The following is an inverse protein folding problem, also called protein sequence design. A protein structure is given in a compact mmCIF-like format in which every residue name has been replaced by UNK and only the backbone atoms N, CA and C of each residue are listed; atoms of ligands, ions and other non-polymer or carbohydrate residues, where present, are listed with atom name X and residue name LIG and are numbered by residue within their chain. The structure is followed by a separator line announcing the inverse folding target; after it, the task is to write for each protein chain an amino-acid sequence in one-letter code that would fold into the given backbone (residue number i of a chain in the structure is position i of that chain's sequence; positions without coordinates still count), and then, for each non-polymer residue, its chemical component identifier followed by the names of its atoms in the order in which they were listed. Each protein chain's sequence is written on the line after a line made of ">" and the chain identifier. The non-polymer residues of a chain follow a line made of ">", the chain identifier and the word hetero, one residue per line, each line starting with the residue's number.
data_IF_572621182822
#
_entry.id   IF_572621182822
#
_cell.length_a   1.000
_cell.length_b   1.000
_cell.length_c   1.000
_cell.angle_alpha   90.00
_cell.angle_beta   90.00
_cell.angle_gamma   90.00
#
_symmetry.space_group_name_H-M   'P 1'
#
loop_
_entity.id
_entity.type
_entity.pdbx_description
1 polymer ?
#
# COMPACT_ATOMS: atom_id res chain seq x y z
N UNK A 1 -16.95 -7.09 -16.89
CA UNK A 1 -15.39 -6.85 -16.65
C UNK A 1 -14.55 -7.96 -16.72
N UNK A 2 -14.15 -8.02 -17.68
CA UNK A 2 -12.90 -9.44 -18.04
C UNK A 2 -12.00 -9.16 -17.01
N UNK A 3 -11.94 -9.99 -16.18
CA UNK A 3 -10.44 -10.50 -15.21
C UNK A 3 -9.36 -10.73 -16.16
N UNK A 4 -8.54 -9.52 -16.39
CA UNK A 4 -7.34 -9.79 -16.73
C UNK A 4 -6.32 -10.29 -15.59
N UNK A 5 -6.25 -11.46 -15.74
CA UNK A 5 -5.11 -11.99 -14.44
C UNK A 5 -3.72 -11.74 -15.13
N UNK A 6 -3.24 -10.58 -13.99
CA UNK A 6 -1.70 -10.53 -13.50
C UNK A 6 -0.90 -10.98 -13.62
N UNK A 7 0.39 -11.57 -14.27
CA UNK A 7 1.13 -12.67 -14.29
C UNK A 7 1.62 -12.14 -13.24
N UNK A 8 2.56 -12.41 -12.10
CA UNK A 8 2.87 -12.37 -11.15
C UNK A 8 4.38 -11.86 -11.15
N UNK A 9 4.87 -10.63 -11.53
CA UNK A 9 6.50 -10.41 -11.87
C UNK A 9 6.88 -10.38 -10.41
N UNK A 10 7.03 -10.45 -9.22
CA UNK A 10 7.05 -10.33 -8.02
C UNK A 10 7.21 -11.67 -6.77
N UNK A 11 8.46 -11.47 -6.43
CA UNK A 11 8.27 -13.17 -5.30
C UNK A 11 8.85 -12.32 -4.34
N UNK A 12 8.88 -13.11 -2.90
CA UNK A 12 9.95 -12.75 -1.65
C UNK A 12 10.86 -13.93 -1.88
N UNK A 13 12.09 -13.31 -1.91
CA UNK A 13 13.03 -14.76 -1.74
C UNK A 13 13.47 -14.89 -0.45
N UNK A 14 13.67 -16.74 0.04
CA UNK A 14 13.53 -16.89 1.24
C UNK A 14 15.34 -16.82 1.61
N UNK A 15 16.11 -16.70 0.55
CA UNK A 15 17.45 -16.45 0.96
C UNK A 15 18.08 -14.88 1.49
N UNK A 16 17.40 -14.45 1.02
CA UNK A 16 18.00 -12.54 1.36
C UNK A 16 16.38 -11.98 2.19
N UNK A 17 15.46 -12.61 1.52
CA UNK A 17 14.15 -12.47 2.95
C UNK A 17 13.82 -11.06 1.77
N UNK A 18 14.53 -10.48 0.85
CA UNK A 18 13.73 -9.81 -0.02
C UNK A 18 12.68 -9.60 -1.23
N UNK A 19 12.40 -8.77 -1.54
CA UNK A 19 11.16 -8.94 -2.64
C UNK A 19 12.13 -8.38 -3.70
N UNK A 20 11.96 -9.69 -5.02
CA UNK A 20 12.88 -9.96 -6.17
C UNK A 20 11.43 -9.45 -7.27
N UNK A 21 12.16 -8.49 -8.39
CA UNK A 21 11.13 -9.12 -9.44
C UNK A 21 11.87 -10.59 -10.31
N UNK A 22 10.85 -11.01 -11.52
CA UNK A 22 11.18 -12.21 -11.92
C UNK A 22 12.64 -12.49 -12.91
N UNK A 23 13.03 -11.33 -12.62
CA UNK A 23 14.38 -11.14 -13.74
C UNK A 23 15.74 -11.39 -13.21
N UNK A 24 15.70 -11.16 -11.48
CA UNK A 24 16.59 -11.92 -10.41
C UNK A 24 16.40 -12.97 -10.38
N UNK A 25 15.09 -14.05 -10.69
CA UNK A 25 15.02 -15.28 -9.96
C UNK A 25 15.63 -16.12 -10.85
N UNK A 26 16.54 -17.21 -10.20
CA UNK A 26 16.94 -17.96 -11.00
C UNK A 26 15.96 -19.35 -11.62
N UNK A 27 16.04 -19.88 -12.17
CA UNK A 27 14.73 -20.49 -13.42
C UNK A 27 13.91 -21.82 -12.43
N UNK A 28 13.04 -21.68 -12.53
CA UNK A 28 12.39 -22.83 -12.05
C UNK A 28 12.05 -22.95 -10.40
N UNK A 29 12.31 -24.35 -9.92
CA UNK A 29 12.12 -24.18 -8.31
C UNK A 29 13.09 -23.90 -7.10
N UNK A 30 14.32 -23.30 -8.18
CA UNK A 30 15.84 -22.94 -7.74
C UNK A 30 15.40 -21.87 -7.56
N UNK A 31 14.18 -20.65 -8.03
CA UNK A 31 14.01 -19.30 -7.26
C UNK A 31 14.07 -19.42 -6.13
N UNK A 32 13.60 -20.24 -5.21
CA UNK A 32 13.44 -20.59 -3.91
C UNK A 32 12.50 -19.63 -2.97
N UNK A 33 11.52 -19.09 -3.98
CA UNK A 33 10.51 -17.56 -3.64
C UNK A 33 9.57 -17.54 -3.24
N UNK A 34 8.55 -17.33 -2.50
CA UNK A 34 7.07 -17.45 -2.17
C UNK A 34 6.42 -15.69 -2.57
N UNK A 35 4.90 -16.31 -2.69
CA UNK A 35 4.27 -15.22 -3.06
C UNK A 35 3.61 -14.09 -1.92
N UNK A 36 4.23 -12.92 -2.29
CA UNK A 36 3.60 -12.22 -1.90
C UNK A 36 2.35 -11.87 -0.99
N UNK A 37 1.21 -12.72 -1.50
CA UNK A 37 -0.28 -12.23 -1.13
C UNK A 37 -0.40 -13.63 -0.19
N UNK A 38 0.09 -15.00 -0.42
CA UNK A 38 -0.51 -15.84 0.16
C UNK A 38 0.62 -17.09 0.89
N UNK A 39 1.91 -16.61 0.11
CA UNK A 39 3.46 -17.14 1.12
C UNK A 39 3.41 -18.60 0.63
N UNK A 40 2.45 -18.90 -0.57
CA UNK A 40 2.60 -20.08 -1.22
C UNK A 40 4.08 -20.29 -1.84
N UNK A 41 4.85 -21.18 -1.80
CA UNK A 41 5.72 -21.46 -3.07
C UNK A 41 5.61 -21.16 -4.60
N UNK A 42 6.47 -20.71 -5.05
CA UNK A 42 6.12 -20.64 -6.57
C UNK A 42 7.37 -20.44 -7.37
N UNK A 43 7.15 -20.90 -8.64
CA UNK A 43 8.29 -21.21 -9.25
C UNK A 43 8.45 -20.10 -10.28
N UNK A 44 9.54 -19.81 -10.54
CA UNK A 44 9.69 -18.74 -11.57
C UNK A 44 10.03 -19.50 -13.01
N UNK A 45 8.78 -19.36 -13.65
CA UNK A 45 8.36 -19.94 -14.87
C UNK A 45 9.02 -18.90 -16.02
N UNK A 46 10.56 -18.58 -16.60
CA UNK A 46 11.08 -18.04 -17.58
C UNK A 46 10.93 -19.15 -19.07
N UNK A 47 10.69 -18.49 -20.12
CA UNK A 47 10.29 -19.10 -21.18
C UNK A 47 10.73 -18.49 -22.23
N UNK A 48 11.43 -18.62 -23.62
CA UNK A 48 11.87 -17.87 -24.72
C UNK A 48 10.45 -17.29 -25.15
N UNK A 49 9.35 -17.65 -25.24
CA UNK A 49 8.27 -17.45 -26.09
C UNK A 49 7.15 -16.13 -24.89
N UNK A 50 7.36 -17.06 -23.73
CA UNK A 50 6.01 -16.50 -22.90
C UNK A 50 6.50 -15.49 -22.01
N UNK A 51 6.29 -14.44 -21.32
CA UNK A 51 6.68 -13.42 -20.29
C UNK A 51 6.67 -13.89 -19.23
N UNK A 52 7.68 -14.25 -19.03
CA UNK A 52 8.47 -14.44 -17.67
C UNK A 52 7.82 -14.28 -16.59
N UNK A 53 6.98 -14.78 -15.07
CA UNK A 53 6.26 -14.94 -14.27
C UNK A 53 6.75 -15.96 -13.36
N UNK A 54 6.25 -15.28 -11.55
CA UNK A 54 6.36 -16.75 -11.04
C UNK A 54 4.99 -17.30 -11.14
N UNK A 55 4.90 -18.46 -10.59
CA UNK A 55 3.54 -19.33 -10.77
C UNK A 55 3.59 -20.23 -9.47
N UNK A 56 2.18 -20.14 -8.72
CA UNK A 56 2.30 -21.07 -7.43
C UNK A 56 2.57 -22.57 -7.77
N UNK A 57 3.09 -22.80 -6.97
CA UNK A 57 3.63 -24.27 -6.97
C UNK A 57 2.12 -25.02 -6.44
N UNK A 58 1.69 -26.73 -7.07
CA UNK A 58 0.60 -27.08 -7.16
C UNK A 58 1.38 -27.95 -6.00
N UNK A 59 2.48 -28.49 -6.29
CA UNK A 59 3.09 -29.70 -5.36
C UNK A 59 3.18 -29.41 -3.89
N UNK A 60 3.27 -28.19 -3.03
CA UNK A 60 2.99 -27.59 -1.45
C UNK A 60 2.38 -26.29 -2.14
N UNK A 61 1.51 -26.81 -1.24
CA UNK A 61 0.19 -25.30 -1.42
C UNK A 61 0.34 -25.17 0.19
N UNK A 62 0.40 -23.61 0.60
CA UNK A 62 0.98 -23.39 2.10
C UNK A 62 -0.63 -22.56 2.31
N UNK A 63 -1.81 -22.40 2.00
CA UNK A 63 -3.20 -21.85 1.73
C UNK A 63 -4.29 -22.70 1.68
N UNK A 64 -5.33 -22.69 2.42
CA UNK A 64 -6.25 -23.63 1.97
C UNK A 64 -7.38 -22.71 1.50
N UNK A 65 -7.27 -21.22 1.01
CA UNK A 65 -8.08 -20.47 -0.42
C UNK A 65 -7.12 -20.29 -1.59
N UNK A 66 -7.91 -19.77 -2.61
CA UNK A 66 -7.44 -19.03 -3.63
C UNK A 66 -6.78 -18.09 -3.67
N UNK A 67 -5.59 -17.71 -4.18
CA UNK A 67 -4.73 -16.28 -4.23
C UNK A 67 -4.97 -15.35 -4.67
N UNK A 68 -5.27 -14.40 -4.23
CA UNK A 68 -5.35 -13.52 -5.11
C UNK A 68 -4.76 -11.95 -5.09
N UNK A 69 -3.77 -12.41 -6.03
CA UNK A 69 -2.74 -11.26 -5.95
C UNK A 69 -3.02 -10.23 -6.39
N UNK A 70 -2.41 -9.38 -5.46
CA UNK A 70 -2.50 -7.75 -6.13
C UNK A 70 -1.53 -6.73 -6.33
N UNK A 71 -1.28 -6.51 -7.79
CA UNK A 71 -0.16 -6.29 -8.40
C UNK A 71 0.36 -4.90 -7.28
N UNK A 72 -1.38 -3.85 -6.93
CA UNK A 72 -1.55 -2.39 -5.72
C UNK A 72 -0.51 -3.07 -5.28
N UNK A 73 -0.76 -4.33 -3.83
CA UNK A 73 -0.28 -4.71 -3.21
C UNK A 73 1.51 -5.17 -2.98
N UNK A 74 2.05 -5.95 -4.24
CA UNK A 74 2.96 -5.88 -4.50
C UNK A 74 3.90 -4.49 -4.67
N UNK A 75 3.45 -3.37 -5.37
CA UNK A 75 4.61 -2.40 -5.37
C UNK A 75 4.30 -1.81 -3.94
N UNK A 76 3.10 -1.58 -3.32
CA UNK A 76 3.33 -1.02 -1.97
C UNK A 76 3.84 -1.75 -1.00
N UNK A 77 4.45 -3.36 -0.95
CA UNK A 77 5.58 -3.86 -0.18
C UNK A 77 6.93 -3.33 -0.99
N UNK A 78 7.48 -3.37 -2.01
CA UNK A 78 8.42 -3.19 -3.11
C UNK A 78 9.01 -1.24 -2.15
N UNK A 79 7.69 -0.67 -2.07
CA UNK A 79 8.07 1.30 -2.18
C UNK A 79 8.67 0.83 -0.71
N UNK A 80 7.84 0.28 0.50
CA UNK A 80 8.66 -0.02 1.60
C UNK A 80 10.00 -0.96 1.72
N UNK A 81 9.77 -1.78 1.41
CA UNK A 81 11.54 -1.82 1.11
C UNK A 81 12.67 -0.84 0.50
N UNK A 82 12.42 0.04 -0.97
CA UNK A 82 13.26 0.51 -1.06
C UNK A 82 13.34 2.01 -0.17
N UNK A 83 12.15 2.49 0.22
CA UNK A 83 12.36 3.52 1.02
C UNK A 83 13.53 4.18 1.53
N UNK A 84 14.17 3.20 2.16
CA UNK A 84 14.88 2.92 3.28
C UNK A 84 16.56 3.54 2.45
N UNK A 85 16.76 3.26 1.06
CA UNK A 85 17.51 4.17 0.19
C UNK A 85 17.29 5.51 -0.21
N UNK A 86 16.03 6.04 0.33
CA UNK A 86 15.90 7.69 0.12
C UNK A 86 16.33 8.39 1.06
N UNK A 87 18.02 8.72 0.91
CA UNK A 87 18.24 9.24 2.59
C UNK A 87 18.37 10.93 1.93
N UNK A 88 18.83 11.28 0.47
CA UNK A 88 18.78 12.51 0.50
C UNK A 88 17.60 12.62 -0.56
N UNK A 89 16.91 14.07 -0.43
CA UNK A 89 16.04 14.39 -1.20
C UNK A 89 15.47 15.70 -0.94
N UNK A 90 14.92 16.65 -1.94
CA UNK A 90 14.38 18.07 -1.48
C UNK A 90 12.81 18.03 -2.01
N UNK A 91 12.09 18.93 -0.75
CA UNK A 91 10.57 18.77 -1.04
C UNK A 91 10.10 20.03 -0.90
N UNK A 92 9.90 20.97 -2.13
CA UNK A 92 9.70 22.55 -2.09
C UNK A 92 11.41 22.73 -1.29
N UNK A 93 10.38 23.62 -0.13
CA UNK A 93 11.02 24.95 1.00
C UNK A 93 11.90 24.16 1.64
N UNK A 94 12.02 22.39 1.65
CA UNK A 94 12.74 21.47 2.59
C UNK A 94 13.64 20.45 1.70
N UNK A 95 14.90 20.84 2.02
CA UNK A 95 15.61 19.56 1.88
C UNK A 95 15.90 18.63 3.03
N UNK A 96 15.99 17.77 2.43
CA UNK A 96 15.97 16.37 3.94
C UNK A 96 17.63 15.64 3.21
N UNK A 97 18.41 15.68 4.14
CA UNK A 97 20.16 14.94 4.53
C UNK A 97 20.02 13.98 5.12
N UNK A 98 21.08 12.71 4.71
CA UNK A 98 21.08 11.64 5.39
C UNK A 98 19.96 10.70 6.25
N UNK A 99 18.39 11.18 5.92
CA UNK A 99 17.76 9.99 6.29
C UNK A 99 17.62 8.94 6.63
N UNK A 100 17.25 8.91 8.13
CA UNK A 100 16.85 7.39 7.99
C UNK A 100 15.54 6.99 8.77
N UNK A 101 14.72 6.20 7.87
CA UNK A 101 13.40 5.89 7.75
C UNK A 101 13.40 4.56 8.74
N UNK A 102 11.90 4.84 9.29
CA UNK A 102 11.47 4.26 10.15
C UNK A 102 10.55 3.96 9.93
N UNK A 103 10.44 2.06 9.54
CA UNK A 103 9.44 1.89 9.03
C UNK A 103 7.98 0.81 10.07
N UNK A 104 7.22 1.04 9.61
CA UNK A 104 6.04 0.06 10.44
C UNK A 104 5.69 0.93 11.54
N UNK A 105 5.29 2.35 11.63
CA UNK A 105 5.87 2.54 13.15
C UNK A 105 3.93 3.12 13.75
N UNK A 106 4.00 2.83 14.88
CA UNK A 106 2.77 3.63 15.68
C UNK A 106 3.05 4.45 16.64
N UNK A 107 2.67 5.70 15.83
CA UNK A 107 2.86 7.03 17.22
C UNK A 107 1.29 7.67 17.47
N UNK A 108 1.04 7.45 18.93
CA UNK A 108 -0.40 7.60 19.66
C UNK A 108 -1.20 6.87 18.83
N UNK A 109 -1.44 5.48 18.77
CA UNK A 109 -2.03 4.74 17.85
C UNK A 109 -2.73 5.52 16.42
N UNK A 110 -1.54 6.15 16.07
CA UNK A 110 -1.73 5.93 14.17
C UNK A 110 -0.46 5.38 13.48
N UNK A 111 -0.97 4.54 12.52
CA UNK A 111 -0.17 3.77 11.86
C UNK A 111 0.48 4.69 10.65
N UNK A 112 1.68 4.40 10.37
CA UNK A 112 2.52 5.14 9.78
C UNK A 112 3.55 4.48 9.24
N UNK A 113 3.45 4.14 7.34
CA UNK A 113 4.29 3.23 6.92
C UNK A 113 5.70 3.23 6.55
N UNK A 114 6.21 4.68 6.68
CA UNK A 114 7.05 5.10 6.68
C UNK A 114 7.42 6.57 7.49
N UNK A 115 8.16 6.69 8.63
CA UNK A 115 8.60 7.58 8.97
C UNK A 115 9.88 8.74 9.41
N UNK A 116 10.46 9.96 9.56
CA UNK A 116 11.11 10.44 9.40
C UNK A 116 11.62 11.48 10.24
N UNK A 117 12.47 11.93 11.05
CA UNK A 117 12.46 12.55 11.27
C UNK A 117 13.84 13.48 11.10
N UNK A 118 14.12 14.75 10.32
CA UNK A 118 15.44 15.54 10.49
C UNK A 118 16.37 16.21 11.58
N UNK A 119 17.44 15.51 11.97
CA UNK A 119 17.97 15.85 13.15
C UNK A 119 18.54 17.15 13.07
N UNK A 120 18.52 18.19 11.81
CA UNK A 120 19.03 19.27 11.91
C UNK A 120 18.11 20.52 11.97
N UNK A 121 16.53 20.39 11.86
CA UNK A 121 15.66 20.79 11.53
C UNK A 121 14.15 20.32 12.43
N UNK A 122 14.69 19.62 13.11
CA UNK A 122 13.13 19.20 13.93
C UNK A 122 12.09 18.68 12.83
N UNK A 123 11.89 18.76 12.08
CA UNK A 123 11.22 18.77 10.80
C UNK A 123 10.57 17.31 10.73
N UNK A 124 9.58 16.37 10.80
CA UNK A 124 9.19 15.44 10.66
C UNK A 124 8.05 15.17 9.75
N UNK A 125 8.57 13.89 8.89
CA UNK A 125 7.87 13.22 7.26
C UNK A 125 7.27 11.79 7.52
N UNK A 126 6.09 11.74 7.33
CA UNK A 126 5.40 11.03 7.58
C UNK A 126 5.18 10.67 5.64
N UNK A 127 5.14 9.37 5.26
CA UNK A 127 5.00 8.44 3.97
C UNK A 127 3.51 7.62 4.11
N UNK A 128 2.33 7.68 3.69
CA UNK A 128 1.67 6.72 3.39
C UNK A 128 1.74 5.82 2.16
N UNK A 129 1.52 4.52 2.24
CA UNK A 129 2.15 3.73 0.73
C UNK A 129 0.87 2.67 0.86
N UNK A 130 -0.22 2.80 0.46
CA UNK A 130 -1.37 2.01 0.69
C UNK A 130 -1.38 1.01 0.53
N UNK A 131 -1.91 -0.01 0.72
CA UNK A 131 -2.21 -1.36 0.10
C UNK A 131 -3.58 -1.62 -0.45
N UNK A 132 -3.50 -2.80 -1.24
CA UNK A 132 -5.24 -2.76 -2.21
C UNK A 132 -6.43 -3.02 -1.11
N UNK A 133 -7.07 -2.10 -1.53
CA UNK A 133 -8.56 -1.84 -0.59
C UNK A 133 -8.35 -1.34 0.81
N UNK A 134 -7.10 -0.98 1.29
CA UNK A 134 -6.98 -0.20 2.47
C UNK A 134 -7.92 1.46 2.25
N UNK A 135 -8.25 1.40 3.42
CA UNK A 135 -8.69 3.01 3.86
C UNK A 135 -7.73 4.17 3.84
N UNK A 136 -6.89 3.68 4.35
CA UNK A 136 -5.72 4.70 4.83
C UNK A 136 -5.61 4.47 5.95
N UNK A 137 -4.97 6.04 6.65
CA UNK A 137 -4.78 6.49 8.10
C UNK A 137 -5.55 7.63 7.52
N UNK A 138 -6.61 8.45 8.76
CA UNK A 138 -7.11 9.34 8.62
C UNK A 138 -6.26 10.61 7.96
N UNK A 139 -6.67 11.64 7.54
CA UNK A 139 -5.47 13.05 7.27
C UNK A 139 -5.57 13.48 8.68
N UNK A 140 -6.43 13.83 9.48
CA UNK A 140 -6.53 14.14 10.72
C UNK A 140 -5.37 13.45 11.72
N UNK A 141 -5.72 11.94 11.60
CA UNK A 141 -4.43 11.15 12.63
C UNK A 141 -3.20 11.61 11.84
N UNK A 142 -3.16 11.46 10.34
CA UNK A 142 -1.58 11.80 10.01
C UNK A 142 -0.66 13.21 10.24
N UNK A 143 -1.37 14.07 10.21
CA UNK A 143 -0.99 15.25 10.39
C UNK A 143 -0.61 15.97 11.48
N UNK A 144 -1.45 14.85 12.75
CA UNK A 144 -1.47 14.92 14.11
C UNK A 144 -0.29 14.36 14.40
N UNK A 145 0.87 13.48 13.83
CA UNK A 145 1.95 12.92 14.03
C UNK A 145 3.49 12.98 13.28
N UNK A 146 3.01 13.87 12.14
CA UNK A 146 4.44 14.52 11.04
C UNK A 146 4.11 15.74 10.86
N UNK A 147 4.84 16.83 10.78
CA UNK A 147 4.85 18.14 9.84
C UNK A 147 4.43 18.14 8.29
N UNK A 148 5.47 17.17 7.60
CA UNK A 148 4.82 16.71 6.21
C UNK A 148 4.22 15.43 6.31
N UNK A 149 3.19 15.13 5.55
CA UNK A 149 2.07 14.05 5.19
C UNK A 149 2.70 13.79 3.70
N UNK A 150 3.14 12.39 3.15
CA UNK A 150 3.11 12.30 1.63
C UNK A 150 2.03 11.37 1.69
N UNK A 151 1.29 10.66 0.36
CA UNK A 151 0.59 9.47 0.05
C UNK A 151 1.59 9.13 -1.25
N UNK A 152 1.32 7.79 -1.76
CA UNK A 152 1.59 7.61 -2.58
C UNK A 152 1.08 6.93 -3.19
N UNK A 153 0.29 7.02 -4.50
CA UNK A 153 -0.79 6.53 -5.06
C UNK A 153 -0.64 5.24 -5.64
N UNK A 154 -0.47 4.14 -5.01
CA UNK A 154 0.03 2.73 -5.68
C UNK A 154 -1.01 2.16 -6.71
N UNK A 155 -2.19 2.16 -6.78
CA UNK A 155 -2.65 1.97 -7.74
C UNK A 155 -2.64 2.66 -9.21
N UNK A 156 -2.62 4.05 -8.91
CA UNK A 156 -1.58 4.78 -10.28
C UNK A 156 -0.65 4.02 -11.10
N UNK A 157 0.48 3.76 -10.04
CA UNK A 157 1.92 3.15 -10.53
C UNK A 157 1.10 1.58 -11.05
N UNK A 158 0.42 0.91 -10.28
CA UNK A 158 -0.45 -0.56 -10.71
C UNK A 158 -0.66 -0.42 -12.24
N UNK A 159 -1.32 0.56 -12.05
CA UNK A 159 -2.24 0.74 -13.75
C UNK A 159 -1.17 1.04 -14.80
N UNK A 160 -0.32 2.26 -14.30
CA UNK A 160 0.78 2.41 -15.44
C UNK A 160 1.76 0.97 -15.84
N UNK A 161 2.08 0.43 -15.03
CA UNK A 161 2.80 -0.86 -14.88
C UNK A 161 1.95 -2.14 -16.00
N UNK A 162 0.68 -2.43 -15.41
CA UNK A 162 -0.18 -3.31 -16.01
C UNK A 162 -1.17 -2.89 -16.70
N UNK A 163 -1.22 -2.01 -17.13
CA UNK A 163 -2.41 -1.36 -18.25
C UNK A 163 -3.00 -2.56 -19.72
N UNK A 164 -3.81 -2.94 -19.37
CA UNK A 164 -4.10 -3.62 -20.84
C UNK A 164 -3.77 -3.26 -22.09
N UNK A 165 -3.26 -4.30 -22.89
CA UNK A 165 -2.09 -4.21 -24.31
C UNK A 165 -0.70 -3.09 -23.99
N UNK A 166 0.02 -3.02 -22.47
CA UNK A 166 1.22 -2.75 -22.50
C UNK A 166 2.41 -4.13 -22.83
N UNK A 167 3.17 -4.38 -23.23
CA UNK A 167 4.16 -5.15 -22.88
C UNK A 167 4.62 -5.14 -21.70
N UNK A 168 4.47 -6.36 -21.20
CA UNK A 168 4.69 -5.72 -19.28
C UNK A 168 5.90 -5.63 -19.25
N UNK A 169 6.34 -4.51 -18.70
CA UNK A 169 7.67 -4.04 -18.44
C UNK A 169 8.23 -5.17 -17.35
N UNK A 170 9.06 -5.85 -17.15
CA UNK A 170 9.57 -6.44 -16.00
C UNK A 170 10.69 -5.89 -15.53
N UNK A 171 10.38 -5.29 -14.10
CA UNK A 171 11.07 -4.38 -13.66
C UNK A 171 11.81 -5.07 -12.23
N UNK A 172 13.08 -4.38 -11.36
CA UNK A 172 13.60 -4.65 -10.22
C UNK A 172 12.57 -3.98 -9.11
N UNK A 173 12.97 -4.44 -8.04
CA UNK A 173 11.90 -3.29 -7.20
C UNK A 173 12.98 -1.81 -7.03
N UNK A 174 14.17 -2.07 -7.23
CA UNK A 174 14.89 -0.14 -7.25
C UNK A 174 14.36 0.14 -8.21
N UNK A 175 14.05 -0.25 -9.76
CA UNK A 175 13.96 0.35 -10.92
C UNK A 175 11.91 0.54 -10.53
N UNK A 176 11.22 0.01 -9.82
CA UNK A 176 9.90 0.50 -9.44
C UNK A 176 9.95 1.97 -8.28
N UNK A 177 11.24 2.13 -7.90
CA UNK A 177 11.47 2.87 -7.06
C UNK A 177 12.14 3.90 -7.70
N UNK A 178 13.24 3.92 -8.73
CA UNK A 178 13.39 5.16 -9.70
C UNK A 178 12.18 5.27 -9.81
N UNK A 179 11.41 4.72 -10.82
CA UNK A 179 10.16 5.33 -11.43
C UNK A 179 9.01 5.83 -10.71
N UNK A 180 9.21 5.65 -9.42
CA UNK A 180 8.70 6.88 -8.09
C UNK A 180 8.86 7.53 -8.14
N UNK A 181 10.28 8.09 -8.42
CA UNK A 181 10.77 9.28 -8.07
C UNK A 181 11.19 10.37 -9.57
N UNK A 182 10.72 9.82 -10.87
CA UNK A 182 11.11 9.81 -11.79
C UNK A 182 9.22 10.42 -12.44
N UNK A 183 7.93 10.02 -11.80
CA UNK A 183 7.07 10.23 -11.54
C UNK A 183 6.35 11.11 -10.12
N UNK A 184 7.76 11.44 -9.49
CA UNK A 184 7.21 12.23 -8.28
C UNK A 184 5.47 12.57 -8.23
N UNK A 185 5.34 14.16 -8.76
CA UNK A 185 4.19 15.08 -8.86
C UNK A 185 2.89 14.50 -9.39
N UNK A 186 2.93 13.24 -10.11
CA UNK A 186 1.88 12.42 -10.48
C UNK A 186 1.46 11.57 -9.37
N UNK A 187 2.25 11.09 -8.50
CA UNK A 187 2.09 9.72 -7.45
C UNK A 187 2.09 10.04 -6.75
N UNK A 188 2.96 11.00 -6.20
CA UNK A 188 3.05 11.51 -4.68
C UNK A 188 1.98 12.91 -4.51
N UNK A 189 0.76 12.64 -3.38
CA UNK A 189 0.57 13.92 -2.92
C UNK A 189 1.42 14.09 -1.57
N UNK A 190 1.47 15.50 -1.47
CA UNK A 190 1.26 15.98 0.10
C UNK A 190 -0.12 16.42 0.77
N UNK A 191 -0.20 15.96 1.29
CA UNK A 191 -1.20 16.42 2.67
C UNK A 191 -1.22 17.25 3.23
N UNK A 192 -1.05 18.12 3.35
CA UNK A 192 -0.64 19.42 3.88
C UNK A 192 -2.13 20.23 4.13
N UNK A 193 -2.47 20.43 5.22
CA UNK A 193 -3.73 21.75 5.38
C UNK A 193 -3.62 22.83 4.53
N UNK A 194 -2.78 23.16 4.43
CA UNK A 194 -2.52 24.51 4.01
C UNK A 194 -2.32 24.90 2.50
N UNK A 195 -2.21 24.43 1.63
CA UNK A 195 -2.48 24.41 0.36
C UNK A 195 -4.03 24.54 -0.34
N UNK A 196 -4.57 25.96 0.38
CA UNK A 196 -5.95 25.86 -0.50
C UNK A 196 -5.16 26.87 -1.75
N UNK A 197 -5.24 26.12 -3.05
CA UNK A 197 -4.94 26.85 -4.27
C UNK A 197 -5.46 27.95 -4.54
N UNK A 198 -5.23 29.22 -4.80
CA UNK A 198 -6.15 30.40 -5.00
C UNK A 198 -6.96 29.91 -6.15
N UNK A 199 -8.24 29.70 -6.32
CA UNK A 199 -9.05 30.07 -7.14
C UNK A 199 -8.64 30.76 -8.23
N UNK A 200 -8.33 30.41 -9.10
CA UNK A 200 -7.91 31.32 -9.95
C UNK A 200 -9.60 31.70 -10.84
N UNK A 201 -10.00 33.01 -10.86
CA UNK A 201 -10.73 33.91 -11.21
C UNK A 201 -10.57 33.82 -12.59
N UNK A 202 -11.89 33.54 -13.26
CA UNK A 202 -11.87 33.97 -14.86
C UNK A 202 -13.49 33.93 -15.04
N UNK A 203 -13.87 34.79 -15.31
CA UNK A 203 -15.66 34.57 -15.92
C UNK A 203 -15.40 34.24 -17.49
N UNK A 204 -16.59 34.31 -17.93
CA UNK A 204 -17.52 34.62 -18.34
C UNK A 204 -18.70 33.62 -18.99
N UNK A 205 -19.97 34.14 -18.45
CA UNK A 205 -21.25 33.32 -18.86
C UNK A 205 -21.51 33.26 -20.67
N UNK A 206 -22.42 32.27 -21.28
CA UNK A 206 -23.51 32.48 -22.02
C UNK A 206 -24.71 31.40 -21.14
N UNK A 207 -25.96 32.15 -21.59
CA UNK A 207 -26.98 31.94 -20.69
C UNK A 207 -27.49 29.94 -21.46
N UNK A 208 -28.58 29.50 -20.87
CA UNK A 208 -29.86 29.57 -20.95
C UNK A 208 -30.82 28.72 -19.51
N UNK A 209 -31.81 29.42 -19.85
CA UNK A 209 -33.08 29.31 -18.83
C UNK A 209 -34.12 28.21 -18.81
N UNK A 210 -34.34 27.47 -17.47
CA UNK A 210 -35.36 26.79 -17.52
C UNK A 210 -35.55 26.17 -15.99
N UNK A 211 -36.51 26.76 -15.39
CA UNK A 211 -37.19 26.62 -13.95
C UNK A 211 -37.53 25.48 -13.71
N UNK A 212 -37.28 24.87 -12.70
CA UNK A 212 -38.70 23.88 -11.99
C UNK A 212 -37.86 24.04 -10.60
N UNK A 213 -38.84 24.93 -10.03
CA UNK A 213 -38.48 24.70 -8.19
C UNK A 213 -38.98 23.55 -7.45
N UNK A 214 -38.41 23.36 -6.30
CA UNK A 214 -39.18 22.29 -5.31
C UNK A 214 -38.90 20.94 -4.96
N UNK A 215 -37.55 20.48 -4.19
CA UNK A 215 -38.34 19.82 -2.81
C UNK A 215 -37.24 19.59 -1.92
N UNK A 216 -36.88 20.36 -0.91
CA UNK A 216 -35.88 19.55 0.35
C UNK A 216 -36.78 18.74 1.09
N UNK A 217 -35.73 17.49 1.06
CA UNK A 217 -36.08 16.79 2.79
C UNK A 217 -35.32 16.45 3.28
N UNK A 218 -34.98 17.35 4.78
CA UNK A 218 -34.90 17.00 6.25
C UNK A 218 -33.71 16.00 6.59
N UNK A 219 -32.83 16.98 7.53
CA UNK A 219 -32.15 16.17 8.24
C UNK A 219 -33.05 14.91 9.11
N UNK A 220 -32.43 14.07 9.03
CA UNK A 220 -32.40 12.81 10.44
C UNK A 220 -31.35 12.74 10.87
N UNK A 221 -31.57 12.81 12.37
CA UNK A 221 -29.86 12.22 12.87
C UNK A 221 -30.21 10.27 13.09
N UNK A 222 -29.41 10.05 12.50
CA UNK A 222 -28.82 8.79 12.60
C UNK A 222 -28.67 8.14 14.25
N UNK A 223 -29.38 7.40 14.60
CA UNK A 223 -28.99 7.13 16.00
C UNK A 223 -28.05 6.26 15.86
N UNK A 224 -27.52 5.93 17.05
CA UNK A 224 -26.08 4.82 17.46
C UNK A 224 -25.43 4.01 16.83
N UNK A 225 -24.42 4.37 16.18
CA UNK A 225 -23.37 3.53 15.35
C UNK A 225 -23.38 2.35 16.69
N UNK A 226 -23.41 0.62 16.15
CA UNK A 226 -22.90 0.23 17.58
C UNK A 226 -21.52 0.56 17.86
N UNK A 227 -20.98 -0.17 18.69
CA UNK A 227 -19.52 0.34 19.47
C UNK A 227 -18.61 -0.63 18.45
N UNK A 228 -17.25 0.13 18.45
CA UNK A 228 -16.50 -0.62 17.25
C UNK A 228 -15.85 -1.77 18.18
N UNK A 229 -15.86 -3.24 17.62
CA UNK A 229 -15.00 -4.05 18.60
C UNK A 229 -13.92 -3.82 18.65
N UNK A 230 -13.11 -4.20 20.17
CA UNK A 230 -11.60 -4.16 20.10
C UNK A 230 -11.17 -4.95 19.44
N UNK A 231 -10.03 -5.04 19.18
CA UNK A 231 -8.78 -5.51 18.42
C UNK A 231 -8.55 -7.08 19.65
N UNK A 232 -8.75 -8.16 19.26
CA UNK A 232 -8.46 -9.59 20.28
C UNK A 232 -6.93 -9.94 19.95
N UNK A 233 -6.08 -9.21 19.67
CA UNK A 233 -4.81 -9.38 19.99
C UNK A 233 -4.01 -8.37 20.37
N UNK A 234 -4.82 -7.57 21.08
CA UNK A 234 -3.90 -6.02 21.46
C UNK A 234 -4.78 -5.35 22.85
N UNK A 235 -6.25 -5.58 22.80
CA UNK A 235 -7.61 -5.19 23.17
C UNK A 235 -7.24 -3.74 23.56
N UNK A 236 -6.38 -2.82 22.77
CA UNK A 236 -6.05 -1.69 22.60
C UNK A 236 -6.47 -0.48 21.70
N UNK A 237 -6.78 -1.00 20.31
CA UNK A 237 -7.31 -0.45 19.02
C UNK A 237 -8.61 -1.22 18.46
N UNK A 238 -8.91 0.20 17.92
CA UNK A 238 -10.41 -0.60 16.95
C UNK A 238 -10.06 -1.63 16.65
N UNK A 239 -11.03 -2.71 16.15
CA UNK A 239 -10.64 -4.12 15.02
C UNK A 239 -11.29 -3.62 14.30
N UNK A 240 -11.07 -3.31 13.09
CA UNK A 240 -11.11 -2.96 11.26
C UNK A 240 -10.80 -3.53 10.47
N UNK A 241 -10.12 -5.16 10.81
CA UNK A 241 -9.21 -6.13 9.83
C UNK A 241 -10.27 -7.56 10.37
N UNK A 242 -10.13 -8.51 9.41
CA UNK A 242 -10.68 -10.14 9.71
C UNK A 242 -11.99 -9.93 9.96
N UNK A 243 -12.85 -9.07 9.60
CA UNK A 243 -14.23 -8.90 10.00
C UNK A 243 -14.56 -8.18 11.47
N UNK A 244 -13.69 -7.53 11.72
CA UNK A 244 -13.44 -6.63 12.76
C UNK A 244 -12.97 -7.32 14.23
N UNK A 245 -12.34 -8.73 14.16
CA UNK A 245 -11.65 -9.19 14.82
C UNK A 245 -10.10 -8.13 15.26
N UNK A 246 -9.25 -8.70 14.11
CA UNK A 246 -8.16 -7.18 14.25
C UNK A 246 -7.57 -6.35 14.15
N UNK A 247 -7.06 -5.07 14.75
CA UNK A 247 -6.79 -3.83 14.40
C UNK A 247 -5.53 -4.12 13.04
N UNK A 248 -5.37 -3.12 12.49
CA UNK A 248 -4.34 -3.14 11.38
C UNK A 248 -3.25 -3.20 12.16
N UNK A 249 -2.72 -2.53 13.38
CA UNK A 249 -1.33 -2.92 13.60
C UNK A 249 -1.02 -3.96 14.51
N UNK A 250 -1.98 -4.88 14.39
CA UNK A 250 -1.50 -6.31 15.18
C UNK A 250 -1.62 -7.03 13.84
N UNK A 251 -2.35 -6.84 12.82
CA UNK A 251 -1.82 -7.45 11.44
C UNK A 251 -0.95 -7.20 11.37
N UNK A 252 -0.35 -6.11 10.67
CA UNK A 252 1.15 -5.50 10.62
C UNK A 252 2.37 -6.27 11.32
N UNK A 253 2.14 -6.51 12.34
CA UNK A 253 3.31 -6.64 12.99
C UNK A 253 3.56 -8.15 13.34
N UNK A 254 2.26 -8.54 13.18
CA UNK A 254 2.51 -10.01 13.58
C UNK A 254 1.97 -11.00 11.86
N UNK A 255 1.69 -11.08 11.01
CA UNK A 255 1.52 -10.84 9.38
C UNK A 255 2.57 -11.00 8.81
N UNK A 256 3.55 -11.88 8.56
CA UNK A 256 4.66 -12.07 7.96
C UNK A 256 5.66 -12.63 8.99
N UNK A 257 6.12 -12.08 10.02
CA UNK A 257 6.92 -11.99 11.24
C UNK A 257 5.99 -13.72 12.26
N UNK A 258 5.07 -13.54 12.55
CA UNK A 258 4.64 -14.34 13.12
C UNK A 258 3.45 -15.76 12.64
N UNK A 259 2.79 -14.86 11.52
CA UNK A 259 1.56 -15.36 11.12
C UNK A 259 1.75 -15.83 9.63
N UNK A 260 1.46 -16.66 8.54
CA UNK A 260 1.86 -16.54 6.71
C UNK A 260 1.10 -15.46 6.16
N UNK A 261 -0.01 -15.05 7.02
CA UNK A 261 -0.99 -14.48 6.22
C UNK A 261 -1.87 -14.10 7.36
N UNK A 262 -2.90 -12.94 7.08
CA UNK A 262 -3.53 -12.25 7.66
C UNK A 262 -5.05 -13.50 7.79
N UNK A 263 -5.15 -14.65 7.29
CA UNK A 263 -6.32 -15.09 7.04
C UNK A 263 -5.77 -16.53 8.58
N UNK A 264 -4.65 -16.78 8.61
CA UNK A 264 -3.85 -17.24 8.94
C UNK A 264 -3.75 -17.17 10.69
N UNK A 265 -3.79 -15.52 10.51
CA UNK A 265 -3.97 -14.86 11.52
C UNK A 265 -5.48 -14.83 12.64
N UNK A 266 -6.47 -14.61 12.03
CA UNK A 266 -7.50 -14.54 12.11
C UNK A 266 -7.95 -15.70 12.26
N UNK A 267 -7.61 -17.15 11.68
CA UNK A 267 -8.60 -18.14 12.38
C UNK A 267 -7.59 -18.26 13.55
N UNK A 268 -6.55 -18.05 13.52
CA UNK A 268 -5.68 -18.60 14.88
C UNK A 268 -6.43 -18.12 16.15
N UNK A 269 -7.06 -16.54 15.76
CA UNK A 269 -7.25 -15.82 17.00
C UNK A 269 -9.08 -16.48 17.50
N UNK A 270 -9.65 -16.55 15.96
CA UNK A 270 -11.13 -17.15 16.06
C UNK A 270 -11.56 -18.28 16.70
N UNK A 271 -10.27 -19.13 16.94
CA UNK A 271 -9.60 -20.06 17.52
C UNK A 271 -10.31 -20.11 19.11
N UNK A 272 -9.62 -18.70 19.49
CA UNK A 272 -9.34 -19.03 20.98
C UNK A 272 -10.38 -17.79 21.92
N UNK A 273 -11.60 -17.60 21.30
CA UNK A 273 -12.20 -16.75 21.70
C UNK A 273 -13.78 -17.46 21.83
#
# INVERSE_FOLDING_TARGET
>A
MTNVSVLMPFARCNETNLIIGIEEASRGHKCNCRCLSCNTPVTARKADVNQWHFAHRTDKVCTSNECNFSPVTAIALILRQQISSLQNFDLDDWSFDDVMWQLDLNINGVMIDAFARDTTNSLSIAVEIPFANDKGTSLEDLVSVADIVLSIDTHAIATYLFAEHSKATLLRPAQIFDLLLEHWHKWVKNLHPSAQEPESVNSVSVDDDLTKELIQPSHFPVPNAPPKAKCVCCDKHEATYGKGLLCKGCVWKHVGPDFNNLTDMINFYRNRI
#
